data_IF_414111714493
#
_entry.id   IF_414111714493
#
_cell.length_a   1.000
_cell.length_b   1.000
_cell.length_c   1.000
_cell.angle_alpha   90.00
_cell.angle_beta   90.00
_cell.angle_gamma   90.00
#
_symmetry.space_group_name_H-M   'P 1'
#
loop_
_entity.id
_entity.type
_entity.pdbx_description
1 polymer ?
#
# COMPACT_ATOMS: atom_id res chain seq x y z
N UNK A 1 -4.29 -6.33 -8.54
CA UNK A 1 -4.70 -4.90 -8.56
C UNK A 1 -4.17 -3.98 -7.90
N UNK A 2 -4.54 -3.83 -6.53
CA UNK A 2 -3.73 -3.02 -5.18
C UNK A 2 -2.11 -3.46 -5.38
N UNK A 3 -1.60 -4.13 -5.57
CA UNK A 3 -0.11 -4.55 -5.01
C UNK A 3 0.62 -4.33 -6.70
N UNK A 4 -0.05 -4.56 -7.90
CA UNK A 4 0.40 -4.13 -9.05
C UNK A 4 0.29 -2.49 -9.48
N UNK A 5 -0.84 -2.16 -8.75
CA UNK A 5 -1.16 -0.38 -9.04
C UNK A 5 0.18 0.24 -8.28
N UNK A 6 0.66 -0.36 -6.74
CA UNK A 6 1.37 0.20 -6.06
C UNK A 6 3.11 -0.17 -6.54
N UNK A 7 3.11 -1.60 -7.57
CA UNK A 7 4.11 -1.31 -8.06
C UNK A 7 4.97 -0.47 -9.41
N UNK A 8 3.74 -0.41 -10.37
CA UNK A 8 3.48 0.05 -11.24
C UNK A 8 3.06 1.66 -11.78
N UNK A 9 2.02 2.16 -11.00
CA UNK A 9 0.75 3.19 -10.92
C UNK A 9 1.73 4.20 -10.74
N UNK A 10 0.53 5.56 -10.87
CA UNK A 10 1.23 6.43 -9.53
C UNK A 10 0.46 6.69 -8.33
N UNK A 11 1.01 7.49 -7.25
CA UNK A 11 0.13 7.86 -6.44
C UNK A 11 -1.10 7.71 -6.35
N UNK A 12 -1.47 8.88 -7.23
CA UNK A 12 -3.03 9.01 -7.01
C UNK A 12 -3.88 7.83 -7.94
N UNK A 13 -3.36 6.98 -8.90
CA UNK A 13 -3.68 5.43 -8.81
C UNK A 13 -4.28 4.69 -7.85
N UNK A 14 -2.99 4.55 -6.83
CA UNK A 14 -3.25 4.13 -5.77
C UNK A 14 -4.53 4.52 -4.61
N UNK A 15 -4.50 5.85 -4.52
CA UNK A 15 -5.37 6.44 -4.24
C UNK A 15 -6.69 6.29 -4.66
N UNK A 16 -6.82 6.18 -5.77
CA UNK A 16 -8.01 6.04 -6.54
C UNK A 16 -9.08 4.24 -6.33
N UNK A 17 -8.09 3.72 -5.57
CA UNK A 17 -8.76 2.36 -5.57
C UNK A 17 -9.06 2.56 -3.45
N UNK A 18 -9.11 3.72 -3.24
CA UNK A 18 -9.87 3.79 -1.47
C UNK A 18 -10.84 4.67 -1.14
N UNK A 19 -11.59 4.55 -0.67
CA UNK A 19 -13.02 5.27 -0.43
C UNK A 19 -12.61 6.65 -0.32
N UNK A 20 -13.43 7.40 -0.73
CA UNK A 20 -13.14 8.64 -0.60
C UNK A 20 -12.22 9.62 1.10
N UNK A 21 -13.35 8.71 2.03
CA UNK A 21 -13.05 9.10 3.82
C UNK A 21 -12.39 7.90 3.83
N UNK A 22 -11.47 7.23 3.30
CA UNK A 22 -11.18 6.11 3.78
C UNK A 22 -9.46 6.72 4.37
N UNK A 23 -9.48 5.50 5.27
CA UNK A 23 -8.45 5.78 6.47
C UNK A 23 -6.81 4.59 6.16
N UNK A 24 -5.61 5.41 6.27
CA UNK A 24 -4.66 4.63 6.26
C UNK A 24 -3.38 4.65 7.14
N UNK A 25 -3.06 3.78 8.06
CA UNK A 25 -1.96 4.03 8.92
C UNK A 25 -0.82 3.10 8.38
N UNK A 26 0.40 3.36 8.39
CA UNK A 26 1.77 2.87 8.00
C UNK A 26 2.50 3.45 7.89
N UNK A 27 3.17 2.91 9.25
CA UNK A 27 3.02 1.72 10.14
C UNK A 27 2.36 1.68 11.01
N UNK A 28 1.07 0.62 11.14
CA UNK A 28 0.36 0.65 12.51
C UNK A 28 1.07 0.74 13.89
N UNK A 29 0.41 1.96 15.05
CA UNK A 29 0.84 2.65 15.92
C UNK A 29 1.98 3.40 15.73
N UNK A 30 2.23 3.80 14.61
CA UNK A 30 3.17 4.88 14.45
C UNK A 30 2.47 6.75 14.72
N UNK A 31 1.79 6.89 15.04
CA UNK A 31 1.03 8.17 15.66
C UNK A 31 0.54 9.07 14.26
N UNK A 32 0.48 8.65 13.09
CA UNK A 32 0.31 9.07 12.09
C UNK A 32 -0.78 8.31 10.98
N UNK A 33 -2.55 8.88 10.91
CA UNK A 33 -3.37 8.40 10.36
C UNK A 33 -3.55 8.97 9.25
N UNK A 34 -3.33 8.99 7.88
CA UNK A 34 -3.85 9.44 6.78
C UNK A 34 -5.45 9.43 6.49
N UNK A 35 -6.09 10.61 6.83
CA UNK A 35 -7.66 10.23 5.93
C UNK A 35 -8.00 11.05 5.22
N UNK A 36 -8.35 10.07 4.45
CA UNK A 36 -9.14 10.63 2.64
C UNK A 36 -7.54 10.65 1.77
N UNK A 37 -8.51 10.14 0.70
CA UNK A 37 -7.27 10.03 -0.52
C UNK A 37 -6.62 11.00 -1.06
N UNK A 38 -6.37 12.51 -0.64
CA UNK A 38 -5.15 13.06 -1.11
C UNK A 38 -4.52 13.11 0.30
N UNK A 39 -5.03 12.20 1.70
CA UNK A 39 -4.14 12.29 2.43
C UNK A 39 -3.31 11.41 2.02
N UNK A 40 -4.00 9.67 1.56
CA UNK A 40 -3.20 8.74 0.71
C UNK A 40 -2.64 9.14 -0.20
N UNK A 41 -2.44 9.85 -1.18
CA UNK A 41 -2.05 9.93 -2.15
C UNK A 41 -0.45 10.23 -1.82
N UNK A 42 -0.39 11.61 -0.78
CA UNK A 42 0.56 11.85 -0.30
C UNK A 42 1.35 10.89 0.73
N UNK A 43 0.90 9.83 1.16
CA UNK A 43 1.74 8.53 1.62
C UNK A 43 2.27 7.91 0.41
N UNK A 44 2.11 7.57 -0.38
CA UNK A 44 2.45 6.80 -1.75
C UNK A 44 3.36 7.77 -2.56
N UNK A 45 3.29 9.63 -2.35
CA UNK A 45 4.73 9.73 -2.94
C UNK A 45 5.93 9.39 -2.63
N UNK A 46 6.45 8.95 -1.73
CA UNK A 46 7.76 8.35 -1.47
C UNK A 46 8.00 7.57 -1.88
N UNK A 47 7.22 6.77 -2.78
CA UNK A 47 7.70 5.50 -3.35
C UNK A 47 7.55 6.38 -4.80
N UNK A 48 7.38 7.59 -5.50
CA UNK A 48 7.52 7.53 -7.17
C UNK A 48 8.92 7.94 -7.27
N UNK A 49 9.03 6.87 -8.62
CA UNK A 49 10.79 6.83 -9.02
C UNK A 49 11.08 5.77 -8.55
N UNK A 50 10.98 4.85 -7.90
CA UNK A 50 11.83 4.22 -7.24
C UNK A 50 11.56 2.67 -8.03
N UNK A 51 12.21 2.09 -8.07
CA UNK A 51 11.68 0.81 -9.24
C UNK A 51 11.39 -0.11 -7.67
N UNK A 52 10.27 -0.70 -8.07
CA UNK A 52 9.45 -1.06 -7.24
C UNK A 52 8.57 -2.58 -7.31
N UNK A 53 8.72 -3.91 -6.90
CA UNK A 53 8.63 -5.29 -7.33
C UNK A 53 7.85 -5.63 -6.21
N UNK A 54 6.19 -6.08 -6.44
CA UNK A 54 5.50 -6.55 -5.42
C UNK A 54 4.97 -8.19 -5.14
N UNK A 55 5.13 -9.01 -4.74
CA UNK A 55 4.67 -10.55 -4.47
C UNK A 55 3.90 -10.62 -3.61
N UNK A 56 2.88 -11.10 -4.02
CA UNK A 56 1.59 -11.84 -2.74
C UNK A 56 2.05 -13.39 -2.61
N UNK A 57 2.34 -13.12 -0.80
CA UNK A 57 2.51 -14.22 0.04
C UNK A 57 1.80 -14.88 0.51
N UNK A 58 0.53 -14.36 1.11
CA UNK A 58 -0.75 -15.05 1.84
C UNK A 58 -1.83 -14.10 1.90
N UNK A 59 -2.66 -14.53 1.60
CA UNK A 59 -4.41 -14.25 1.43
C UNK A 59 -5.49 -14.43 2.09
N UNK A 60 -6.24 -14.23 3.14
CA UNK A 60 -7.22 -14.60 3.65
C UNK A 60 -8.32 -13.23 3.48
N UNK A 61 -9.51 -13.64 3.30
CA UNK A 61 -10.93 -12.85 2.91
C UNK A 61 -12.22 -13.37 3.98
N UNK A 62 -12.28 -12.11 4.58
CA UNK A 62 -13.65 -12.79 5.16
C UNK A 62 -14.58 -11.18 5.50
N UNK A 63 -16.18 -11.88 5.77
CA UNK A 63 -16.91 -10.45 5.18
C UNK A 63 -16.25 -9.20 4.29
N UNK A 64 -15.87 -8.20 4.74
CA UNK A 64 -16.04 -7.14 4.54
C UNK A 64 -14.08 -6.35 4.72
N UNK A 65 -13.51 -7.55 4.76
CA UNK A 65 -12.12 -7.40 5.68
C UNK A 65 -11.29 -8.61 4.75
N UNK A 66 -10.01 -8.07 4.47
CA UNK A 66 -8.98 -9.06 3.99
C UNK A 66 -7.74 -8.54 4.45
N UNK A 67 -6.58 -9.95 5.29
CA UNK A 67 -5.53 -9.30 5.53
C UNK A 67 -4.66 -10.31 4.54
N UNK A 68 -3.58 -9.99 4.25
CA UNK A 68 -2.47 -10.13 3.09
C UNK A 68 -0.94 -10.18 3.78
N UNK A 69 -0.65 -10.78 3.76
CA UNK A 69 0.98 -10.60 3.81
C UNK A 69 2.14 -10.36 2.21
N UNK A 70 2.75 -9.54 1.87
CA UNK A 70 2.71 -9.33 0.82
C UNK A 70 5.01 -9.00 0.43
N UNK A 71 5.38 -9.09 -0.17
CA UNK A 71 6.98 -8.61 -0.36
C UNK A 71 6.78 -7.40 -1.06
N UNK A 72 7.48 -6.35 -1.12
CA UNK A 72 8.07 -5.45 -1.97
C UNK A 72 9.74 -5.09 -2.10
N UNK A 73 9.98 -5.18 -2.98
CA UNK A 73 11.19 -5.36 -3.14
C UNK A 73 11.78 -3.76 -4.15
N UNK A 74 12.94 -3.32 -2.99
CA UNK A 74 13.12 -1.97 -3.70
C UNK A 74 14.42 -1.77 -4.54
N UNK A 75 14.51 -1.73 -5.62
CA UNK A 75 15.93 -1.26 -6.26
C UNK A 75 16.71 -2.50 -6.40
N UNK A 76 15.78 -3.89 -6.33
CA UNK A 76 17.07 -4.77 -6.69
C UNK A 76 17.56 -5.38 -5.18
N UNK A 77 17.44 -4.96 -4.04
CA UNK A 77 18.90 -5.01 -3.06
C UNK A 77 17.58 -5.06 -1.42
N UNK A 78 16.73 -4.10 -1.37
CA UNK A 78 15.91 -4.04 -0.04
C UNK A 78 14.40 -4.74 -0.25
N UNK A 79 14.28 -5.40 0.59
CA UNK A 79 13.04 -6.10 0.57
C UNK A 79 12.56 -6.26 2.09
N UNK A 80 11.34 -6.32 2.05
CA UNK A 80 10.51 -5.90 2.89
C UNK A 80 9.14 -6.68 3.07
N UNK A 81 8.91 -7.25 4.31
CA UNK A 81 7.32 -8.53 4.06
C UNK A 81 6.20 -7.77 5.07
N UNK A 82 5.39 -6.78 4.71
CA UNK A 82 4.29 -5.91 5.36
C UNK A 82 3.25 -7.32 5.35
N UNK A 83 2.32 -7.14 6.58
CA UNK A 83 0.97 -7.66 6.94
C UNK A 83 -0.17 -6.12 6.83
N UNK A 84 -0.85 -6.18 5.94
CA UNK A 84 -2.66 -5.43 5.66
C UNK A 84 -3.35 -6.14 5.72
N UNK A 85 -4.17 -5.32 6.47
CA UNK A 85 -5.95 -5.80 7.01
C UNK A 85 -6.86 -4.90 6.37
#
# INVERSE_FOLDING_TARGET
>A
RYLDTVADGSADDVAALYAEDATLEDPVGGGDVHIGRQAIAGCYKVMEGAEIKTELLNFRAGGHEAAFVFAITVGGGMRIEPIEV
#
